data_IF_007403958546
#
_entry.id   IF_007403958546
#
_cell.length_a   1.000
_cell.length_b   1.000
_cell.length_c   1.000
_cell.angle_alpha   90.00
_cell.angle_beta   90.00
_cell.angle_gamma   90.00
#
_symmetry.space_group_name_H-M   'P 1'
#
loop_
_entity.id
_entity.type
_entity.pdbx_description
1 polymer ?
#
# COMPACT_ATOMS: atom_id res chain seq x y z
N UNK A 1 -3.78 7.37 -13.22
CA UNK A 1 -2.81 6.53 -12.66
C UNK A 1 -2.17 7.46 -11.70
N UNK A 2 -3.09 7.60 -10.50
CA UNK A 2 -2.50 8.37 -9.51
C UNK A 2 -1.18 8.24 -8.88
N UNK A 3 0.12 9.24 -9.32
CA UNK A 3 1.20 8.78 -9.32
C UNK A 3 1.61 9.31 -6.81
N UNK A 4 0.70 8.88 -6.12
CA UNK A 4 0.51 8.79 -4.56
C UNK A 4 1.42 7.25 -4.22
N UNK A 5 0.96 6.62 -4.94
CA UNK A 5 1.56 5.26 -4.81
C UNK A 5 2.38 5.23 -5.62
N UNK A 6 3.98 5.06 -4.54
CA UNK A 6 4.89 4.70 -5.50
C UNK A 6 5.33 3.09 -5.09
N UNK A 7 6.10 2.23 -5.93
CA UNK A 7 6.73 0.17 -5.93
C UNK A 7 6.51 0.43 -4.53
N UNK A 8 5.92 -0.57 -3.46
CA UNK A 8 5.91 -1.32 -2.36
C UNK A 8 7.58 -1.44 -1.95
N UNK A 9 8.13 -2.03 -3.27
CA UNK A 9 9.79 -2.14 -3.33
C UNK A 9 10.90 -1.28 -3.71
N UNK A 10 10.17 -0.17 -3.42
CA UNK A 10 11.42 1.16 -3.36
C UNK A 10 10.53 1.66 -2.06
N UNK A 11 9.64 1.50 -0.79
CA UNK A 11 9.24 2.05 0.19
C UNK A 11 9.87 0.98 1.27
N UNK A 12 10.34 1.78 2.00
CA UNK A 12 10.43 0.87 3.77
C UNK A 12 9.36 0.62 4.61
N UNK A 13 9.44 -0.29 5.36
CA UNK A 13 8.21 -0.76 5.95
C UNK A 13 7.85 0.26 6.76
N UNK A 14 8.40 1.16 7.12
CA UNK A 14 7.96 2.52 7.83
C UNK A 14 7.10 3.51 6.64
N UNK A 15 7.48 3.70 5.85
CA UNK A 15 6.96 4.47 4.48
C UNK A 15 5.42 3.38 4.03
N UNK A 16 5.30 2.12 4.34
CA UNK A 16 4.45 1.36 3.77
C UNK A 16 3.55 1.58 4.93
N UNK A 17 3.46 1.87 6.69
CA UNK A 17 2.90 1.77 7.55
C UNK A 17 2.22 3.21 7.60
N UNK A 18 2.80 4.15 7.35
CA UNK A 18 2.43 5.48 6.64
C UNK A 18 1.67 5.38 5.82
N UNK A 19 1.51 4.83 4.66
CA UNK A 19 0.36 4.79 3.75
C UNK A 19 -0.59 3.94 3.75
N UNK A 20 -0.44 2.96 4.94
CA UNK A 20 -1.84 2.06 4.94
C UNK A 20 -2.17 3.19 6.32
N UNK A 21 -1.91 4.12 6.85
CA UNK A 21 -2.58 4.56 7.92
C UNK A 21 -2.92 5.94 7.54
N UNK A 22 -2.38 6.30 6.25
CA UNK A 22 -2.77 7.78 5.88
C UNK A 22 -4.24 7.21 4.76
N UNK A 23 -4.06 6.25 4.27
CA UNK A 23 -4.94 5.78 3.20
C UNK A 23 -6.08 4.61 3.36
N UNK A 24 -7.28 4.57 3.02
CA UNK A 24 -8.21 3.56 3.29
C UNK A 24 -7.67 2.18 2.21
N UNK A 25 -8.15 1.01 3.25
CA UNK A 25 -7.52 -0.44 2.24
C UNK A 25 -8.43 -0.46 1.49
N UNK A 26 -9.67 0.13 0.79
CA UNK A 26 -10.10 -0.02 0.08
C UNK A 26 -9.23 0.46 -1.44
N UNK A 27 -8.54 2.00 -0.97
CA UNK A 27 -7.64 2.82 -1.94
C UNK A 27 -6.53 1.53 -2.44
N UNK A 28 -5.80 1.58 -1.31
CA UNK A 28 -5.05 0.38 -1.21
C UNK A 28 -5.30 -0.78 -2.08
N UNK A 29 -6.45 -1.55 -2.16
CA UNK A 29 -7.02 -2.52 -3.19
C UNK A 29 -7.22 -2.17 -4.63
N UNK A 30 -7.53 -0.65 -4.78
CA UNK A 30 -7.44 -0.33 -5.92
C UNK A 30 -6.36 -0.02 -6.57
N UNK A 31 -5.25 0.09 -6.12
CA UNK A 31 -3.98 0.37 -6.63
C UNK A 31 -2.31 -0.97 -6.74
N UNK A 32 -2.98 -1.33 -5.39
CA UNK A 32 -1.86 -2.50 -4.89
C UNK A 32 -2.76 -3.90 -5.43
N UNK A 33 -1.69 -4.89 -5.82
CA UNK A 33 -2.37 -6.27 -5.65
C UNK A 33 -2.27 -6.76 -4.98
N UNK A 34 -3.23 -8.09 -4.58
CA UNK A 34 -3.27 -9.06 -2.97
C UNK A 34 -2.05 -8.84 -2.80
N UNK A 35 -0.94 -9.67 -3.66
CA UNK A 35 0.41 -10.10 -2.94
C UNK A 35 0.68 -9.33 -2.52
N UNK A 36 0.66 -7.61 -2.68
CA UNK A 36 1.04 -6.86 -2.24
C UNK A 36 0.71 -5.98 -0.85
N UNK A 37 -0.06 -6.23 -0.99
CA UNK A 37 -1.44 -5.57 0.16
C UNK A 37 -0.96 -6.86 1.39
N UNK A 38 -0.91 -7.56 1.28
CA UNK A 38 -0.31 -8.98 1.92
C UNK A 38 1.04 -8.44 2.72
N UNK A 39 1.77 -7.50 1.87
CA UNK A 39 3.12 -7.14 2.02
C UNK A 39 2.72 -6.05 3.28
N UNK A 40 2.00 -5.49 2.76
CA UNK A 40 1.88 -4.13 3.70
C UNK A 40 0.50 -4.51 5.02
N UNK A 41 0.95 -5.07 5.17
CA UNK A 41 -0.04 -6.16 5.93
C UNK A 41 -1.76 -5.72 6.35
N UNK A 42 -2.04 -5.33 4.89
CA UNK A 42 -3.19 -5.35 4.55
C UNK A 42 -3.91 -6.40 3.89
N UNK A 43 -4.47 -7.50 5.08
CA UNK A 43 -5.33 -8.35 4.99
C UNK A 43 -7.19 -8.12 4.34
N UNK A 44 -7.44 -8.92 3.74
CA UNK A 44 -9.01 -8.79 2.76
C UNK A 44 -9.97 -8.62 4.26
#
# INVERSE_FOLDING_TARGET
MCHCFSELTEMSDEEQAEIVDEHSTEELRAEYSTEELESLGVTA
#
